data_IF_755836787254
#
_entry.id   IF_755836787254
#
_cell.length_a   1.000
_cell.length_b   1.000
_cell.length_c   1.000
_cell.angle_alpha   90.00
_cell.angle_beta   90.00
_cell.angle_gamma   90.00
#
_symmetry.space_group_name_H-M   'P 1'
#
loop_
_entity.id
_entity.type
_entity.pdbx_description
1 polymer ?
#
# COMPACT_ATOMS: atom_id res chain seq x y z
N UNK A 1 16.82 -40.54 15.02
CA UNK A 1 16.26 -38.97 14.54
C UNK A 1 15.30 -39.40 13.22
N UNK A 2 13.77 -39.08 13.54
CA UNK A 2 12.83 -39.35 12.72
C UNK A 2 12.21 -37.59 11.66
N UNK A 3 12.68 -37.36 11.14
CA UNK A 3 11.98 -36.21 10.34
C UNK A 3 10.90 -36.58 9.50
N UNK A 4 9.61 -36.13 10.59
CA UNK A 4 8.13 -36.56 10.09
C UNK A 4 7.83 -35.46 8.94
N UNK A 5 7.94 -36.25 7.34
CA UNK A 5 7.77 -34.82 6.09
C UNK A 5 6.14 -34.73 6.54
N UNK A 6 6.27 -33.36 7.03
CA UNK A 6 4.65 -32.63 6.78
C UNK A 6 4.13 -32.93 5.19
N UNK A 7 3.44 -33.80 4.88
CA UNK A 7 2.98 -33.68 3.84
C UNK A 7 2.01 -32.58 3.61
N UNK A 8 1.69 -31.67 2.58
CA UNK A 8 0.60 -30.48 2.26
C UNK A 8 -0.63 -31.10 2.74
N UNK A 9 -1.50 -30.54 3.25
CA UNK A 9 -2.92 -30.85 2.89
C UNK A 9 -3.71 -31.32 1.48
N UNK A 10 -3.58 -32.90 1.45
CA UNK A 10 -4.45 -33.36 -0.11
C UNK A 10 -5.95 -32.45 0.17
N UNK A 11 -6.28 -31.77 -0.76
CA UNK A 11 -7.52 -31.14 -0.70
C UNK A 11 -8.08 -32.40 -1.86
N UNK A 12 -9.29 -32.82 -1.21
CA UNK A 12 -9.89 -34.14 -1.54
C UNK A 12 -10.41 -33.29 -3.32
N UNK A 13 -10.58 -34.50 -4.18
CA UNK A 13 -10.70 -34.53 -5.72
C UNK A 13 -12.54 -34.41 -5.90
N UNK A 14 -12.93 -33.04 -5.22
CA UNK A 14 -14.13 -32.94 -5.28
C UNK A 14 -14.50 -31.84 -6.14
N UNK A 15 -15.45 -31.62 -6.76
CA UNK A 15 -16.13 -30.35 -7.41
C UNK A 15 -16.37 -29.61 -6.15
N UNK A 16 -15.57 -28.92 -5.72
CA UNK A 16 -15.57 -27.44 -5.25
C UNK A 16 -16.63 -26.51 -5.39
N UNK A 17 -17.70 -26.04 -4.86
CA UNK A 17 -18.40 -24.97 -5.28
C UNK A 17 -17.91 -23.55 -5.27
N UNK A 18 -17.80 -22.91 -6.97
CA UNK A 18 -17.23 -22.04 -7.36
C UNK A 18 -17.57 -20.87 -6.20
N UNK A 19 -16.15 -19.91 -5.66
CA UNK A 19 -16.35 -18.99 -5.05
C UNK A 19 -17.55 -18.13 -4.84
N UNK A 20 -18.28 -17.84 -3.62
CA UNK A 20 -19.65 -16.53 -3.91
C UNK A 20 -19.42 -15.07 -4.63
N UNK A 21 -17.76 -14.99 -3.77
CA UNK A 21 -17.30 -13.96 -3.72
C UNK A 21 -15.53 -14.10 -4.09
N UNK A 22 -14.90 -12.87 -4.20
CA UNK A 22 -13.35 -13.15 -4.33
C UNK A 22 -12.99 -11.93 -3.61
N UNK A 23 -11.72 -11.79 -2.37
CA UNK A 23 -10.78 -11.09 -2.27
C UNK A 23 -9.40 -10.99 -3.06
N UNK A 24 -8.89 -9.72 -3.31
CA UNK A 24 -7.83 -9.84 -4.43
C UNK A 24 -6.79 -8.46 -3.24
N UNK A 25 -5.78 -8.87 -3.05
CA UNK A 25 -4.92 -7.88 -2.79
C UNK A 25 -4.48 -7.46 -4.08
N UNK A 26 -3.98 -5.88 -4.06
CA UNK A 26 -3.30 -5.03 -4.70
C UNK A 26 -2.23 -4.63 -5.29
N UNK A 27 -0.58 -4.31 -3.97
CA UNK A 27 0.29 -4.37 -4.30
C UNK A 27 0.94 -5.83 -4.22
N UNK A 28 2.13 -5.99 -5.79
CA UNK A 28 2.50 -7.23 -6.47
C UNK A 28 1.40 -7.94 -6.74
N UNK A 29 0.43 -7.81 -6.46
CA UNK A 29 -0.94 -8.43 -6.87
C UNK A 29 -1.59 -8.74 -8.48
N UNK A 30 -1.61 -7.05 -8.47
CA UNK A 30 -2.18 -6.14 -9.57
C UNK A 30 -1.16 -6.11 -10.78
N UNK A 31 0.07 -5.21 -10.11
CA UNK A 31 0.76 -4.42 -10.31
C UNK A 31 1.84 -4.70 -9.21
N UNK A 32 3.29 -4.58 -9.94
CA UNK A 32 4.58 -4.71 -9.27
C UNK A 32 4.57 -3.13 -8.42
N UNK A 33 4.90 -3.42 -6.78
CA UNK A 33 4.68 -1.95 -5.73
C UNK A 33 5.92 -1.28 -6.11
N UNK A 34 7.12 -1.59 -6.50
CA UNK A 34 8.88 -0.88 -6.39
C UNK A 34 8.28 0.29 -7.22
N UNK A 35 8.24 -0.12 -8.66
CA UNK A 35 8.48 1.18 -9.71
C UNK A 35 7.36 2.30 -9.35
N UNK A 36 6.46 1.76 -8.71
CA UNK A 36 5.16 3.06 -8.36
C UNK A 36 6.13 3.50 -7.09
N UNK A 37 6.47 2.91 -6.39
CA UNK A 37 7.15 3.69 -5.13
C UNK A 37 8.44 4.23 -5.18
N UNK A 38 9.00 4.20 -6.35
CA UNK A 38 10.89 4.56 -6.87
C UNK A 38 10.07 5.91 -7.22
N UNK A 39 9.02 6.02 -8.09
CA UNK A 39 8.55 7.57 -8.81
C UNK A 39 7.80 8.10 -8.05
N UNK A 40 7.47 7.90 -7.02
CA UNK A 40 6.94 8.43 -5.78
C UNK A 40 7.30 9.31 -5.37
N UNK A 41 8.68 8.11 -4.40
CA UNK A 41 9.82 8.78 -4.20
C UNK A 41 10.68 10.04 -4.72
N UNK A 42 10.73 10.17 -5.84
CA UNK A 42 11.36 10.66 -7.04
C UNK A 42 10.82 12.38 -7.10
N UNK A 43 9.09 12.11 -6.86
CA UNK A 43 8.16 13.35 -7.10
C UNK A 43 8.25 14.37 -5.91
N UNK A 44 8.49 13.19 -4.75
CA UNK A 44 8.79 13.19 -3.15
C UNK A 44 10.07 14.65 -2.96
N UNK A 45 11.30 14.09 -3.36
CA UNK A 45 12.26 14.64 -3.77
C UNK A 45 12.27 15.91 -4.54
N UNK A 46 11.28 15.52 -5.44
CA UNK A 46 11.54 17.44 -6.77
C UNK A 46 10.37 18.18 -5.88
N UNK A 47 9.69 17.36 -5.24
CA UNK A 47 8.99 18.62 -4.41
C UNK A 47 9.46 19.58 -2.82
N UNK A 48 10.61 18.16 -2.69
CA UNK A 48 11.12 18.86 -1.48
C UNK A 48 12.01 20.20 -1.74
N UNK A 49 12.94 19.71 -2.95
CA UNK A 49 13.75 20.69 -3.65
C UNK A 49 13.45 21.76 -4.35
N UNK A 50 12.23 21.78 -4.57
CA UNK A 50 11.46 23.00 -5.00
C UNK A 50 11.06 24.19 -3.88
N UNK A 51 10.62 23.33 -3.01
CA UNK A 51 9.58 24.12 -1.35
C UNK A 51 10.19 24.06 -0.13
N UNK A 52 11.35 22.95 -0.11
CA UNK A 52 12.11 23.06 1.30
C UNK A 52 13.52 22.23 1.21
N UNK A 53 14.33 23.25 0.29
CA UNK A 53 15.47 23.04 0.19
C UNK A 53 16.24 22.06 1.25
N UNK A 54 16.32 22.67 2.40
CA UNK A 54 17.10 22.04 3.46
C UNK A 54 16.45 21.50 3.96
N UNK A 55 15.19 20.55 3.78
CA UNK A 55 15.14 19.55 4.01
C UNK A 55 15.42 18.15 2.81
N UNK A 56 15.61 18.72 1.63
CA UNK A 56 16.11 17.76 0.31
C UNK A 56 17.15 17.82 0.79
N UNK A 57 18.23 18.63 0.92
CA UNK A 57 19.62 18.48 1.25
C UNK A 57 19.90 17.53 2.55
N UNK A 58 19.35 17.68 3.97
CA UNK A 58 19.73 17.09 5.19
C UNK A 58 18.93 15.45 4.72
N UNK A 59 18.01 15.14 3.63
CA UNK A 59 16.81 14.24 3.96
C UNK A 59 16.89 13.24 2.68
N UNK A 60 17.94 13.78 1.45
CA UNK A 60 18.03 12.82 0.20
C UNK A 60 17.03 11.71 0.39
N UNK A 61 16.74 10.54 -0.66
CA UNK A 61 16.29 9.60 -0.66
C UNK A 61 16.39 8.67 0.32
N UNK A 62 17.35 7.87 0.51
CA UNK A 62 17.67 6.82 1.19
C UNK A 62 18.05 7.37 2.56
N UNK A 63 18.06 8.53 2.98
CA UNK A 63 17.92 9.35 4.56
C UNK A 63 16.41 8.95 4.82
N UNK A 64 15.55 9.89 4.00
CA UNK A 64 13.84 9.41 4.10
C UNK A 64 13.37 8.55 4.39
N UNK A 65 13.77 7.19 3.71
CA UNK A 65 13.51 6.10 3.89
C UNK A 65 14.01 5.48 5.27
N UNK A 66 15.55 5.48 5.95
CA UNK A 66 15.65 5.54 6.94
C UNK A 66 15.23 6.04 7.78
N UNK A 67 14.38 7.54 8.29
CA UNK A 67 13.80 8.19 9.14
C UNK A 67 12.71 7.78 9.01
N UNK A 68 11.98 7.38 7.97
CA UNK A 68 10.41 6.36 7.89
C UNK A 68 10.66 5.36 8.96
N UNK A 69 11.68 4.63 8.54
CA UNK A 69 11.39 3.07 9.55
C UNK A 69 11.69 3.77 11.08
N UNK A 70 12.70 4.89 11.50
CA UNK A 70 12.65 4.88 12.40
C UNK A 70 11.29 5.52 13.10
N UNK A 71 10.82 6.25 12.71
CA UNK A 71 9.43 6.63 13.37
C UNK A 71 8.45 5.55 12.83
N UNK A 72 8.85 4.87 12.22
CA UNK A 72 7.79 3.43 12.50
C UNK A 72 7.75 2.36 13.37
N UNK A 73 8.88 2.64 13.79
CA UNK A 73 9.67 2.08 15.09
C UNK A 73 9.09 2.77 16.48
N UNK A 74 9.27 4.05 16.58
CA UNK A 74 8.74 4.46 17.21
C UNK A 74 7.48 4.82 17.83
N UNK A 75 7.24 4.34 16.44
CA UNK A 75 5.00 4.64 17.14
C UNK A 75 4.77 3.57 16.51
N UNK A 76 4.47 2.03 16.79
CA UNK A 76 3.95 0.96 16.67
C UNK A 76 2.68 0.38 16.52
N UNK A 77 2.00 1.27 17.05
CA UNK A 77 0.38 1.73 17.10
C UNK A 77 -0.03 1.90 15.76
N UNK A 78 0.44 2.74 14.49
CA UNK A 78 0.53 2.94 13.23
C UNK A 78 0.83 2.17 12.40
N UNK A 79 1.52 0.77 12.80
CA UNK A 79 1.86 -0.14 11.96
C UNK A 79 1.30 -0.96 10.56
N UNK A 80 -0.04 -0.17 10.85
CA UNK A 80 -1.03 -0.52 9.61
C UNK A 80 -1.47 0.66 8.67
N UNK A 81 -0.95 1.84 9.59
CA UNK A 81 -0.86 3.24 8.40
C UNK A 81 0.21 3.55 7.96
N UNK A 82 0.53 3.00 6.51
CA UNK A 82 1.92 3.38 5.69
C UNK A 82 1.73 5.07 5.59
N UNK A 83 0.09 5.49 5.29
CA UNK A 83 0.22 7.19 5.31
C UNK A 83 0.37 8.03 6.44
N UNK A 84 -0.22 7.78 7.36
CA UNK A 84 0.21 8.21 8.54
C UNK A 84 1.75 8.41 9.18
N UNK A 85 2.53 7.11 8.99
CA UNK A 85 3.76 7.41 8.86
C UNK A 85 4.76 7.45 8.06
N UNK A 86 4.38 7.83 6.94
CA UNK A 86 4.98 8.39 5.75
C UNK A 86 4.58 10.31 6.44
N UNK A 87 3.35 10.79 6.74
CA UNK A 87 3.19 12.23 7.05
C UNK A 87 4.18 12.53 8.25
N UNK A 88 4.22 11.79 9.32
CA UNK A 88 4.78 11.72 10.85
C UNK A 88 6.48 11.66 10.26
N UNK A 89 6.92 11.27 9.31
CA UNK A 89 8.02 11.20 8.83
C UNK A 89 8.51 12.11 8.35
N UNK A 90 7.60 13.22 7.52
CA UNK A 90 7.85 14.14 6.57
C UNK A 90 7.73 15.51 7.32
N UNK A 91 7.02 15.45 8.30
CA UNK A 91 6.89 16.91 9.55
C UNK A 91 8.12 16.63 10.11
N UNK A 92 8.60 15.32 10.60
CA UNK A 92 9.86 15.54 11.59
C UNK A 92 11.45 15.49 10.62
N UNK A 93 11.00 15.22 9.26
CA UNK A 93 12.11 16.15 8.38
C UNK A 93 12.53 17.60 8.02
N UNK A 94 10.99 17.88 7.99
CA UNK A 94 10.40 19.16 7.87
C UNK A 94 11.42 19.73 9.48
N UNK A 95 10.99 19.61 10.65
CA UNK A 95 11.10 20.16 11.31
C UNK A 95 12.91 19.84 11.72
N UNK A 96 13.57 18.74 11.52
CA UNK A 96 14.48 18.87 11.44
C UNK A 96 15.67 19.50 10.43
N UNK A 97 15.32 19.93 9.82
CA UNK A 97 15.80 20.49 8.37
C UNK A 97 15.50 22.44 8.72
N UNK A 98 14.17 22.20 9.34
CA UNK A 98 14.43 24.14 9.59
C UNK A 98 13.15 24.25 8.75
N UNK A 99 12.55 23.60 7.90
CA UNK A 99 11.89 24.22 6.54
C UNK A 99 10.17 24.53 7.66
N UNK A 100 9.35 25.06 6.92
CA UNK A 100 7.72 24.96 7.44
C UNK A 100 7.29 24.10 7.11
N UNK A 101 6.52 23.17 8.59
CA UNK A 101 6.15 21.72 8.47
C UNK A 101 4.56 22.10 7.89
N UNK A 102 3.77 23.02 7.46
CA UNK A 102 2.83 23.52 6.27
C UNK A 102 3.26 22.50 5.14
N UNK A 103 4.27 22.12 4.48
CA UNK A 103 4.77 21.88 3.50
C UNK A 103 4.80 20.30 3.36
N UNK A 104 4.81 19.34 4.64
CA UNK A 104 3.93 18.09 5.23
C UNK A 104 3.30 17.36 4.07
N UNK A 105 1.69 18.27 4.08
CA UNK A 105 0.43 17.63 3.08
C UNK A 105 0.96 17.64 1.97
N UNK A 106 1.21 18.66 1.24
CA UNK A 106 1.96 19.11 -0.10
C UNK A 106 2.83 18.31 -0.85
N UNK A 107 4.08 18.07 0.35
CA UNK A 107 4.59 16.85 0.25
C UNK A 107 4.00 15.27 -0.11
N UNK A 108 3.50 15.15 0.84
CA UNK A 108 2.54 13.65 0.62
C UNK A 108 2.00 13.58 -0.40
N UNK A 109 0.99 14.58 -0.79
CA UNK A 109 0.14 14.89 -1.93
C UNK A 109 1.34 14.39 -3.03
N UNK A 110 2.25 15.20 -3.14
CA UNK A 110 2.76 14.60 -4.48
C UNK A 110 3.48 13.35 -4.44
N UNK A 111 4.08 12.64 -3.24
CA UNK A 111 4.00 11.36 -3.18
C UNK A 111 2.83 10.49 -3.58
N UNK A 112 1.96 10.39 -2.82
CA UNK A 112 0.70 9.87 -2.95
C UNK A 112 -0.13 10.04 -4.77
N UNK A 113 -0.01 10.75 -5.07
CA UNK A 113 -0.24 11.26 -6.66
C UNK A 113 0.15 10.11 -7.81
N UNK A 114 1.74 10.31 -7.74
CA UNK A 114 2.58 9.33 -7.97
C UNK A 114 2.20 7.93 -7.81
N UNK A 115 1.96 7.78 -6.41
CA UNK A 115 2.29 6.21 -6.58
C UNK A 115 1.25 5.68 -6.84
N UNK A 116 0.36 6.26 -6.90
CA UNK A 116 -1.07 5.86 -7.73
C UNK A 116 -1.42 5.73 -9.19
N UNK A 117 0.27 5.75 -9.48
CA UNK A 117 0.05 5.59 -11.15
C UNK A 117 0.95 4.52 -11.57
N UNK A 118 0.23 3.66 -11.28
CA UNK A 118 0.82 1.84 -11.37
C UNK A 118 0.64 1.48 -13.15
N UNK A 119 1.76 0.87 -13.15
CA UNK A 119 1.59 -0.33 -14.57
C UNK A 119 1.26 -1.56 -14.30
N UNK A 120 -0.20 -1.81 -14.49
CA UNK A 120 -0.84 -3.64 -14.60
C UNK A 120 0.59 -4.73 -14.91
N UNK A 121 0.14 -5.47 -14.05
CA UNK A 121 0.62 -7.25 -15.19
C UNK A 121 0.13 -7.05 -15.89
N UNK A 122 0.32 -8.20 -17.47
CA UNK A 122 0.08 -7.88 -18.53
C UNK A 122 -1.20 -8.43 -18.52
N UNK A 123 -1.64 -9.17 -17.55
CA UNK A 123 -3.04 -10.34 -17.36
C UNK A 123 -3.90 -9.44 -16.71
N UNK A 124 -3.66 -8.58 -15.49
CA UNK A 124 -4.22 -8.59 -14.08
C UNK A 124 -5.62 -7.76 -14.98
N UNK A 125 -5.21 -6.51 -15.65
CA UNK A 125 -6.24 -6.20 -15.65
C UNK A 125 -8.11 -6.65 -16.66
N UNK A 126 -7.09 -7.65 -17.11
CA UNK A 126 -8.46 -8.40 -17.98
C UNK A 126 -9.00 -9.63 -17.22
N UNK A 127 -8.09 -10.20 -16.11
CA UNK A 127 -8.95 -10.98 -15.43
C UNK A 127 -9.48 -10.02 -14.59
N UNK A 128 -9.36 -9.00 -13.95
CA UNK A 128 -9.97 -8.56 -13.35
C UNK A 128 -11.43 -8.00 -13.60
N UNK A 129 -11.51 -7.63 -14.87
CA UNK A 129 -12.53 -7.40 -15.52
C UNK A 129 -13.67 -8.48 -15.57
N UNK A 130 -12.91 -9.72 -16.04
CA UNK A 130 -13.84 -11.02 -15.98
C UNK A 130 -14.35 -11.43 -14.94
N UNK A 131 -13.22 -11.10 -13.98
CA UNK A 131 -13.46 -11.84 -12.22
C UNK A 131 -14.91 -10.97 -11.88
N UNK A 132 -14.93 -9.65 -12.31
CA UNK A 132 -15.74 -8.67 -11.64
C UNK A 132 -17.07 -8.67 -12.13
N UNK A 133 -17.21 -9.00 -13.39
CA UNK A 133 -18.05 -9.65 -14.34
C UNK A 133 -19.28 -10.78 -13.82
N UNK A 134 -18.39 -11.71 -12.99
CA UNK A 134 -18.73 -12.93 -12.76
C UNK A 134 -19.20 -13.20 -11.36
N UNK A 135 -18.38 -12.50 -10.68
CA UNK A 135 -18.31 -12.65 -8.99
C UNK A 135 -18.23 -11.20 -8.07
N UNK A 136 -18.95 -11.00 -7.04
CA UNK A 136 -18.58 -9.67 -6.38
C UNK A 136 -16.97 -10.12 -6.15
N UNK A 137 -16.05 -8.71 -6.39
CA UNK A 137 -14.78 -8.60 -5.83
C UNK A 137 -14.55 -7.86 -4.85
N UNK A 138 -13.98 -7.88 -3.55
CA UNK A 138 -13.57 -6.83 -2.58
C UNK A 138 -11.97 -6.60 -3.18
N UNK A 139 -11.52 -5.75 -2.79
CA UNK A 139 -10.01 -5.16 -2.33
C UNK A 139 -9.84 -5.01 -1.32
N UNK A 140 -8.43 -6.12 -0.99
CA UNK A 140 -8.27 -6.10 0.98
C UNK A 140 -6.55 -5.94 0.47
N UNK A 141 -6.46 -4.70 1.26
CA UNK A 141 -4.80 -4.53 1.21
C UNK A 141 -4.43 -3.63 2.47
N UNK A 142 -2.68 -4.01 3.00
CA UNK A 142 -1.80 -3.48 3.42
C UNK A 142 -1.45 -1.72 3.21
N UNK A 143 -1.05 -1.55 2.16
CA UNK A 143 -1.05 -0.94 1.17
C UNK A 143 -2.06 0.52 1.03
N UNK A 144 -1.54 1.62 0.85
CA UNK A 144 -2.37 3.14 0.33
C UNK A 144 -2.46 3.54 -0.79
N UNK A 145 -2.82 2.25 -1.30
CA UNK A 145 -3.85 2.43 -2.94
C UNK A 145 -4.70 3.25 -3.08
N UNK A 146 -4.93 4.12 -4.02
CA UNK A 146 -6.56 4.51 -4.16
C UNK A 146 -7.14 3.88 -5.59
N UNK A 147 -8.18 3.28 -5.57
CA UNK A 147 -8.47 2.83 -6.47
C UNK A 147 -9.33 3.87 -7.64
N UNK A 148 -9.77 4.91 -7.01
CA UNK A 148 -10.08 6.07 -7.82
C UNK A 148 -8.76 6.62 -8.49
N UNK A 149 -8.13 6.94 -8.16
CA UNK A 149 -6.91 7.79 -8.43
C UNK A 149 -6.32 6.92 -9.59
N UNK A 150 -6.38 5.32 -9.15
CA UNK A 150 -5.66 4.29 -9.83
C UNK A 150 -6.83 4.00 -11.68
N UNK A 151 -8.03 4.30 -10.88
CA UNK A 151 -9.35 4.08 -12.21
C UNK A 151 -9.82 3.03 -12.44
N UNK A 152 -9.83 2.07 -11.17
CA UNK A 152 -10.18 0.56 -11.10
C UNK A 152 -11.44 0.27 -9.85
N UNK A 153 -11.54 1.53 -9.62
CA UNK A 153 -13.31 1.43 -8.10
C UNK A 153 -14.54 0.36 -8.77
N UNK A 154 -14.32 0.61 -10.04
CA UNK A 154 -15.64 0.59 -10.39
C UNK A 154 -15.68 -1.21 -10.57
N UNK A 155 -14.95 -1.99 -10.48
CA UNK A 155 -14.51 -3.44 -10.69
C UNK A 155 -14.98 -3.93 -8.83
N UNK A 156 -14.97 -3.42 -8.17
CA UNK A 156 -14.32 -3.69 -6.81
C UNK A 156 -16.24 -3.14 -5.99
N UNK A 157 -16.37 -4.26 -5.47
CA UNK A 157 -17.66 -4.24 -4.62
C UNK A 157 -17.51 -3.63 -3.05
N UNK A 158 -15.94 -3.70 -2.63
CA UNK A 158 -16.11 -3.06 -1.58
C UNK A 158 -14.33 -2.87 -1.32
N UNK A 159 -13.95 -2.34 -0.58
CA UNK A 159 -12.32 -1.96 -0.34
C UNK A 159 -12.73 -1.89 1.18
N UNK A 160 -11.30 -2.51 1.45
CA UNK A 160 -11.07 -3.10 3.00
C UNK A 160 -9.39 -2.81 2.98
N UNK A 161 -8.91 -1.45 3.87
CA UNK A 161 -7.43 -0.98 3.97
C UNK A 161 -7.41 -1.32 5.11
N UNK A 162 -6.10 -1.91 5.55
CA UNK A 162 -5.21 -1.71 6.78
C UNK A 162 -5.63 -0.63 7.61
N UNK A 163 -5.20 0.60 6.62
CA UNK A 163 -5.62 2.12 7.55
C UNK A 163 -6.81 2.26 8.23
N UNK A 164 -7.86 1.67 7.47
CA UNK A 164 -9.44 2.20 7.85
C UNK A 164 -9.73 0.81 8.94
N UNK A 165 -8.88 -0.07 8.61
CA UNK A 165 -9.63 -1.17 9.74
C UNK A 165 -8.58 -1.42 11.28
N UNK A 166 -7.85 -0.67 11.30
CA UNK A 166 -6.74 -0.41 12.10
C UNK A 166 -6.26 -1.59 12.79
N UNK A 167 -6.12 -2.77 12.06
CA UNK A 167 -5.76 -3.86 11.41
C UNK A 167 -5.14 -4.59 9.96
N UNK A 168 -3.97 -5.23 10.23
CA UNK A 168 -3.34 -5.56 8.54
C UNK A 168 -3.33 -6.81 8.79
N UNK A 169 -3.34 -7.20 7.40
CA UNK A 169 -2.81 -8.73 7.43
C UNK A 169 -1.30 -9.37 7.58
N UNK A 170 -1.28 -10.45 8.37
CA UNK A 170 -2.56 -11.30 8.30
C UNK A 170 -3.52 -11.52 9.53
N UNK A 171 -4.14 -10.60 10.12
CA UNK A 171 -4.76 -10.29 11.36
C UNK A 171 -6.14 -10.55 11.08
N UNK A 172 -6.93 -11.62 11.74
CA UNK A 172 -8.02 -11.87 11.18
C UNK A 172 -9.08 -10.78 11.06
N UNK A 173 -9.55 -9.95 11.96
CA UNK A 173 -10.47 -8.83 11.61
C UNK A 173 -10.44 -8.27 10.45
N UNK A 174 -9.43 -7.63 9.57
CA UNK A 174 -9.08 -7.31 8.41
C UNK A 174 -9.70 -8.20 7.13
N UNK A 175 -9.81 -9.46 7.38
CA UNK A 175 -10.45 -10.80 6.21
C UNK A 175 -12.02 -10.39 6.86
N UNK A 176 -12.73 -10.47 8.24
CA UNK A 176 -13.90 -10.44 8.58
C UNK A 176 -14.39 -9.23 8.01
N UNK A 177 -14.25 -8.31 7.86
CA UNK A 177 -14.35 -7.06 6.83
C UNK A 177 -14.53 -6.95 5.55
N UNK A 178 -13.88 -7.80 4.91
CA UNK A 178 -14.02 -8.21 3.63
C UNK A 178 -15.33 -9.19 2.82
N UNK A 179 -15.59 -9.65 4.18
CA UNK A 179 -16.87 -10.91 4.06
C UNK A 179 -18.19 -10.23 4.97
#
# INVERSE_FOLDING_TARGET
MNRRSERAPRYPVGVQPLPLALSLDLDDTLWPIWPSIERAEQALDAFLRANCPRTAEAFPVHRMRRLREEVAAEHPQYAHDFTHQRKLSLQRALQLAGDDEVHAEPAFAAFHATRNQVEFYPDALDALVRIAARRPVAALTNGNADLRLIGIDAHFRCFVSAREQGHAKPDAPIFHAAC
#
